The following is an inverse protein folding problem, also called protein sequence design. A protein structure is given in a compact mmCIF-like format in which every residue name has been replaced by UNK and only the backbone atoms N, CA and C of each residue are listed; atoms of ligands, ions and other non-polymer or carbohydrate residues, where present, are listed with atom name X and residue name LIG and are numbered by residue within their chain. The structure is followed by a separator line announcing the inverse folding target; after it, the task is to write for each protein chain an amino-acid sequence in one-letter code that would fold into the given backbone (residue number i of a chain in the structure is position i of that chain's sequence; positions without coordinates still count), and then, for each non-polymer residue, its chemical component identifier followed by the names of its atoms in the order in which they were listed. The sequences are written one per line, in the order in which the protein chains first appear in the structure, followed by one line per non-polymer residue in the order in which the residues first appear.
data_IF_370175294283
#
_entry.id   IF_370175294283
#
_cell.length_a   1.000
_cell.length_b   1.000
_cell.length_c   1.000
_cell.angle_alpha   90.00
_cell.angle_beta   90.00
_cell.angle_gamma   90.00
#
_symmetry.space_group_name_H-M   'P 1'
#
loop_
_entity.id
_entity.type
_entity.pdbx_description
1 polymer ?
#
# COMPACT_ATOMS: atom_id res chain seq x y z
N UNK A 1 -14.38 81.78 -19.65
CA UNK A 1 -13.34 81.19 -18.76
C UNK A 1 -12.87 80.29 -20.16
N UNK A 2 -11.77 80.76 -20.85
CA UNK A 2 -10.36 81.19 -20.62
C UNK A 2 -9.56 80.48 -19.55
N UNK A 3 -8.28 79.79 -19.68
CA UNK A 3 -7.65 79.86 -20.62
C UNK A 3 -6.13 78.90 -20.56
N UNK A 4 -5.53 78.38 -21.51
CA UNK A 4 -4.24 77.76 -21.56
C UNK A 4 -3.18 78.18 -20.60
N UNK A 5 -2.24 77.28 -20.47
CA UNK A 5 -0.81 77.32 -19.74
C UNK A 5 0.53 76.60 -19.87
N UNK A 6 0.95 76.53 -20.49
CA UNK A 6 2.35 75.65 -20.55
C UNK A 6 3.60 76.62 -20.34
N UNK A 7 4.77 75.83 -19.41
CA UNK A 7 5.86 76.24 -19.78
C UNK A 7 6.50 75.86 -17.83
N UNK A 8 7.77 74.42 -18.33
CA UNK A 8 8.52 74.11 -18.59
C UNK A 8 9.94 74.90 -17.67
N UNK A 9 10.88 73.83 -17.31
CA UNK A 9 11.94 74.52 -16.17
C UNK A 9 12.84 73.42 -15.79
N UNK A 10 13.62 72.36 -16.85
CA UNK A 10 14.86 72.14 -15.99
C UNK A 10 16.21 72.73 -15.65
N UNK A 11 16.59 72.56 -14.63
CA UNK A 11 18.35 72.18 -14.96
C UNK A 11 19.14 71.19 -13.77
N UNK A 12 20.40 71.13 -14.49
CA UNK A 12 21.36 70.10 -14.04
C UNK A 12 22.29 70.35 -13.15
N UNK A 13 22.43 69.84 -11.94
CA UNK A 13 23.93 69.35 -11.71
C UNK A 13 24.29 67.62 -10.69
N UNK A 14 25.05 67.07 -11.02
CA UNK A 14 26.34 67.24 -11.43
C UNK A 14 27.81 66.86 -10.40
N UNK A 15 27.68 65.24 -10.38
CA UNK A 15 28.88 65.32 -9.85
C UNK A 15 29.17 63.65 -9.83
N UNK A 16 29.72 62.84 -10.51
CA UNK A 16 31.35 62.50 -10.46
C UNK A 16 31.99 62.79 -9.67
N UNK A 17 33.03 61.98 -8.99
CA UNK A 17 33.57 61.16 -9.74
C UNK A 17 34.78 59.65 -8.76
N UNK A 18 35.01 58.87 -8.65
CA UNK A 18 35.05 57.30 -9.67
C UNK A 18 35.50 55.89 -8.67
N UNK A 19 35.92 55.07 -9.26
CA UNK A 19 36.61 54.04 -9.07
C UNK A 19 38.10 54.18 -8.64
N UNK A 20 38.60 52.86 -8.22
CA UNK A 20 39.67 52.19 -8.89
C UNK A 20 39.67 50.98 -8.65
N UNK A 21 40.24 50.13 -9.46
CA UNK A 21 41.02 49.06 -9.65
C UNK A 21 41.54 48.50 -10.27
N UNK A 22 42.58 47.60 -10.50
CA UNK A 22 43.27 46.37 -9.15
C UNK A 22 44.94 46.41 -9.07
N UNK A 23 45.05 44.84 -9.25
CA UNK A 23 46.22 44.37 -9.06
C UNK A 23 46.94 44.33 -7.84
N UNK A 24 47.73 43.07 -7.39
CA UNK A 24 48.65 42.50 -7.72
C UNK A 24 48.67 40.54 -7.36
N UNK A 25 49.02 39.96 -7.68
CA UNK A 25 49.47 38.29 -7.69
C UNK A 25 51.25 38.51 -7.30
N UNK A 26 51.77 37.61 -6.70
CA UNK A 26 52.18 36.29 -7.48
C UNK A 26 52.33 35.66 -5.87
N UNK A 27 53.34 34.30 -6.65
CA UNK A 27 53.41 33.12 -6.07
C UNK A 27 54.25 32.58 -5.02
N UNK A 28 54.10 31.04 -4.52
CA UNK A 28 55.51 30.12 -3.46
C UNK A 28 55.25 30.63 -2.35
N UNK A 29 54.81 29.84 -1.33
CA UNK A 29 56.07 28.38 -1.49
C UNK A 29 55.30 27.16 -0.68
N UNK A 30 55.94 25.86 -1.31
CA UNK A 30 56.12 24.20 -0.91
C UNK A 30 56.96 24.62 0.29
N UNK A 31 56.12 23.62 1.61
CA UNK A 31 57.19 22.59 2.36
C UNK A 31 56.42 22.22 3.61
N UNK A 32 56.33 20.81 3.78
CA UNK A 32 55.56 19.98 4.54
C UNK A 32 56.14 19.99 6.12
N UNK A 33 55.14 19.81 6.83
CA UNK A 33 55.51 19.32 8.61
C UNK A 33 54.86 17.98 9.07
N UNK A 34 55.40 17.08 8.95
CA UNK A 34 55.83 16.37 9.85
C UNK A 34 54.28 15.60 10.80
N UNK A 35 54.13 14.00 10.57
CA UNK A 35 53.40 13.55 11.41
C UNK A 35 53.67 13.55 13.08
N UNK A 36 52.95 13.17 13.98
CA UNK A 36 52.68 12.44 15.14
C UNK A 36 52.04 11.10 14.56
N UNK A 37 52.28 10.20 15.51
CA UNK A 37 52.03 8.99 16.19
C UNK A 37 50.81 8.50 16.54
N UNK A 38 50.37 7.39 15.45
CA UNK A 38 50.58 5.58 15.99
C UNK A 38 49.95 5.96 17.82
N UNK A 39 48.11 5.48 17.50
CA UNK A 39 47.96 5.04 18.23
C UNK A 39 47.59 3.31 18.23
N UNK A 40 48.18 2.65 19.38
CA UNK A 40 48.04 1.47 19.42
C UNK A 40 46.86 0.46 19.24
N UNK A 41 46.16 0.19 18.20
CA UNK A 41 45.56 -1.83 18.20
C UNK A 41 45.31 -2.80 19.39
N UNK A 42 44.66 -2.12 20.82
CA UNK A 42 44.86 -3.17 21.25
C UNK A 42 43.21 -4.15 20.64
N UNK A 43 44.34 -5.62 20.37
CA UNK A 43 43.45 -6.88 19.99
C UNK A 43 43.06 -7.42 20.76
N UNK A 44 41.81 -7.16 21.08
CA UNK A 44 40.99 -8.06 21.86
C UNK A 44 41.01 -9.79 20.89
N UNK A 45 41.80 -10.72 21.33
CA UNK A 45 41.68 -11.75 20.64
C UNK A 45 40.66 -12.54 21.18
N UNK A 46 39.24 -13.00 21.09
CA UNK A 46 38.60 -14.40 21.54
C UNK A 46 39.42 -15.28 20.52
N UNK A 47 39.88 -16.17 21.66
CA UNK A 47 40.04 -17.43 21.08
C UNK A 47 39.10 -19.05 21.30
N UNK A 48 38.95 -19.17 20.17
CA UNK A 48 38.43 -20.46 19.99
C UNK A 48 39.49 -21.49 20.69
N UNK A 49 38.52 -22.54 21.30
CA UNK A 49 38.74 -23.74 21.49
C UNK A 49 37.55 -25.01 21.45
N UNK A 50 37.98 -25.62 20.29
CA UNK A 50 37.83 -27.05 20.16
C UNK A 50 39.08 -27.97 20.63
N UNK A 51 38.95 -29.49 20.92
CA UNK A 51 37.75 -30.36 20.09
C UNK A 51 37.59 -31.36 21.43
N UNK A 52 36.68 -31.83 21.21
CA UNK A 52 36.29 -33.34 22.06
C UNK A 52 36.13 -34.52 21.00
N UNK A 53 35.93 -35.30 21.27
CA UNK A 53 35.89 -36.64 19.91
C UNK A 53 35.48 -37.86 20.41
N UNK A 54 34.15 -37.92 19.47
CA UNK A 54 34.06 -39.58 19.43
C UNK A 54 32.98 -40.68 20.19
N UNK A 55 31.81 -41.41 20.55
CA UNK A 55 31.69 -42.00 18.80
C UNK A 55 30.25 -42.06 18.62
N UNK A 56 30.46 -42.86 16.94
CA UNK A 56 28.80 -42.90 16.93
C UNK A 56 27.89 -44.61 17.24
N UNK A 57 27.02 -44.51 17.88
CA UNK A 57 26.38 -45.30 17.84
C UNK A 57 25.73 -46.23 16.69
N UNK A 58 25.57 -46.70 15.77
CA UNK A 58 25.03 -48.25 15.60
C UNK A 58 23.61 -48.55 14.66
N UNK A 59 23.14 -48.34 13.75
CA UNK A 59 22.05 -49.05 13.07
C UNK A 59 21.41 -49.89 13.79
N UNK A 60 20.47 -49.98 13.73
CA UNK A 60 19.44 -51.34 14.28
C UNK A 60 17.88 -51.33 13.10
N UNK A 61 17.54 -51.24 12.14
CA UNK A 61 16.95 -51.42 11.11
C UNK A 61 16.03 -52.97 12.19
N UNK A 62 14.33 -52.63 12.33
CA UNK A 62 13.57 -54.07 12.51
C UNK A 62 12.34 -53.98 11.34
N UNK A 63 11.79 -53.84 10.42
CA UNK A 63 10.96 -54.58 9.54
C UNK A 63 10.41 -55.41 10.89
N UNK A 64 8.94 -54.98 11.25
CA UNK A 64 8.24 -56.28 11.88
C UNK A 64 6.70 -55.89 11.03
N UNK A 65 5.92 -57.28 10.87
CA UNK A 65 5.11 -57.98 10.07
C UNK A 65 3.77 -57.21 10.27
N UNK A 66 3.26 -56.77 9.61
CA UNK A 66 1.42 -56.99 9.26
C UNK A 66 1.08 -58.14 10.49
N UNK A 67 -0.22 -58.55 11.05
CA UNK A 67 -1.13 -59.06 10.50
C UNK A 67 -2.43 -58.42 9.99
N UNK A 68 -3.13 -58.85 8.69
CA UNK A 68 -4.54 -58.23 7.86
C UNK A 68 -5.41 -58.79 8.89
N UNK A 69 -6.59 -58.14 9.58
CA UNK A 69 -7.70 -59.32 9.67
C UNK A 69 -8.83 -58.99 8.64
N UNK A 70 -9.34 -59.75 7.64
CA UNK A 70 -10.53 -59.68 6.46
C UNK A 70 -11.58 -59.22 7.96
N UNK A 71 -12.76 -58.76 7.31
CA UNK A 71 -14.11 -59.45 7.68
C UNK A 71 -15.01 -58.43 6.82
N UNK A 72 -15.82 -59.45 6.15
CA UNK A 72 -16.67 -59.15 4.59
C UNK A 72 -18.26 -59.67 5.14
N UNK A 73 -18.92 -58.41 4.72
CA UNK A 73 -20.05 -58.64 3.94
C UNK A 73 -21.09 -56.80 3.05
N UNK A 74 -21.61 -57.34 2.44
CA UNK A 74 -22.23 -56.00 2.05
C UNK A 74 -23.37 -55.91 2.82
N UNK A 75 -24.31 -54.50 2.19
CA UNK A 75 -25.80 -54.19 2.53
C UNK A 75 -26.03 -53.63 1.34
N UNK A 76 -27.47 -54.05 1.03
CA UNK A 76 -28.09 -53.32 -0.43
C UNK A 76 -29.49 -52.60 0.31
N UNK A 77 -29.64 -51.37 -1.04
CA UNK A 77 -30.43 -51.05 -1.33
C UNK A 77 -32.19 -51.58 -1.39
N UNK A 78 -33.41 -51.43 -1.09
CA UNK A 78 -34.26 -50.74 -2.07
C UNK A 78 -35.03 -50.12 -1.28
N UNK A 79 -36.45 -49.40 -1.75
CA UNK A 79 -36.44 -49.07 -3.09
C UNK A 79 -38.12 -48.06 -2.97
N UNK A 80 -38.49 -47.27 -3.58
CA UNK A 80 -38.93 -46.33 -4.57
C UNK A 80 -40.73 -46.75 -4.62
N UNK A 81 -41.47 -46.10 -3.38
CA UNK A 81 -43.13 -46.88 -3.17
C UNK A 81 -44.00 -45.41 -3.23
N UNK A 82 -44.39 -45.11 -4.15
CA UNK A 82 -45.95 -44.56 -4.75
C UNK A 82 -46.85 -44.18 -3.04
N UNK A 83 -47.42 -43.04 -2.78
CA UNK A 83 -48.77 -42.77 -2.57
C UNK A 83 -48.94 -42.54 -1.37
N UNK A 84 -49.74 -41.59 -1.27
CA UNK A 84 -51.02 -40.99 -1.16
C UNK A 84 -51.31 -39.51 -0.62
N UNK A 85 -51.79 -38.46 -1.33
CA UNK A 85 -52.44 -37.51 -0.82
C UNK A 85 -53.25 -36.95 0.76
N UNK A 86 -52.89 -35.92 0.90
CA UNK A 86 -54.01 -34.97 1.39
C UNK A 86 -53.79 -33.58 0.79
N UNK A 87 -55.19 -32.75 0.46
CA UNK A 87 -55.59 -31.76 -0.07
C UNK A 87 -55.52 -30.45 0.57
N UNK A 88 -54.83 -29.54 0.33
CA UNK A 88 -54.89 -28.17 1.00
C UNK A 88 -55.14 -27.12 -0.10
N UNK A 89 -56.29 -26.93 -0.60
CA UNK A 89 -55.85 -25.75 -1.72
C UNK A 89 -55.57 -24.01 -0.77
N UNK A 90 -55.09 -23.60 -1.59
CA UNK A 90 -54.39 -21.72 -0.80
C UNK A 90 -53.97 -21.59 -2.54
N UNK A 91 -54.63 -20.20 -3.54
CA UNK A 91 -53.82 -19.83 -4.41
C UNK A 91 -52.84 -19.41 -4.42
N UNK A 92 -51.38 -19.43 -5.32
CA UNK A 92 -50.56 -18.56 -5.54
C UNK A 92 -50.68 -18.21 -7.22
N UNK A 93 -50.88 -17.23 -7.32
CA UNK A 93 -50.84 -17.03 -8.90
C UNK A 93 -49.10 -16.90 -9.24
N UNK A 94 -48.76 -16.24 -10.43
CA UNK A 94 -47.55 -16.04 -10.71
C UNK A 94 -47.11 -14.98 -10.66
N UNK A 95 -46.33 -14.80 -9.28
CA UNK A 95 -45.96 -13.58 -9.48
C UNK A 95 -44.56 -13.17 -10.53
N UNK A 96 -45.40 -12.38 -11.04
CA UNK A 96 -44.08 -12.16 -12.37
C UNK A 96 -42.41 -11.76 -11.79
N UNK A 97 -41.59 -12.20 -12.26
CA UNK A 97 -40.30 -12.13 -12.27
C UNK A 97 -40.24 -10.61 -12.27
N UNK A 98 -40.09 -10.15 -10.82
CA UNK A 98 -39.62 -8.91 -10.72
C UNK A 98 -37.97 -8.70 -11.29
N UNK A 99 -37.48 -7.93 -12.76
CA UNK A 99 -35.88 -7.78 -12.89
C UNK A 99 -35.74 -6.81 -11.69
N UNK A 100 -34.69 -7.69 -11.03
CA UNK A 100 -34.12 -7.01 -9.87
C UNK A 100 -33.10 -6.11 -10.69
N UNK A 101 -33.36 -5.19 -10.79
CA UNK A 101 -31.84 -4.10 -11.55
C UNK A 101 -30.52 -3.94 -10.71
N UNK A 102 -29.90 -4.80 -11.33
CA UNK A 102 -28.13 -4.80 -11.13
C UNK A 102 -28.00 -3.26 -11.05
N UNK A 103 -27.90 -2.60 -10.02
CA UNK A 103 -26.91 -1.77 -9.53
C UNK A 103 -25.76 -1.77 -10.91
N UNK A 104 -25.89 -0.33 -12.01
CA UNK A 104 -24.66 0.02 -13.19
C UNK A 104 -23.79 -0.03 -12.14
N UNK A 105 -22.72 -0.88 -13.27
CA UNK A 105 -21.43 -0.71 -12.78
C UNK A 105 -20.57 0.94 -13.33
N UNK A 106 -19.57 0.90 -12.77
CA UNK A 106 -18.46 2.09 -13.47
C UNK A 106 -18.32 1.55 -14.57
N UNK A 107 -17.43 0.21 -14.88
CA UNK A 107 -17.37 -0.34 -15.80
C UNK A 107 -18.51 -0.10 -17.01
N UNK A 108 -19.75 -0.26 -17.04
CA UNK A 108 -20.66 0.41 -17.83
C UNK A 108 -20.58 1.77 -18.78
N UNK A 109 -19.67 2.94 -17.74
CA UNK A 109 -19.56 3.98 -17.91
C UNK A 109 -18.42 4.00 -18.94
N UNK A 110 -17.20 3.38 -18.55
CA UNK A 110 -15.91 3.52 -18.94
C UNK A 110 -16.16 2.20 -20.08
N UNK A 111 -15.17 2.70 -21.19
CA UNK A 111 -15.41 1.52 -22.21
C UNK A 111 -14.25 0.39 -21.61
N UNK A 112 -14.97 -0.92 -22.00
CA UNK A 112 -14.16 -1.92 -21.49
C UNK A 112 -12.51 -2.24 -22.05
N UNK A 113 -11.83 -1.42 -23.29
CA UNK A 113 -11.10 -1.30 -24.03
C UNK A 113 -10.20 0.47 -23.37
N UNK A 114 -10.56 1.08 -22.63
CA UNK A 114 -10.02 1.92 -21.75
C UNK A 114 -9.48 1.18 -20.78
N UNK A 115 -10.39 0.85 -20.16
CA UNK A 115 -10.02 0.02 -18.29
C UNK A 115 -9.05 -0.50 -18.43
N UNK A 116 -9.04 -1.92 -19.94
CA UNK A 116 -7.82 -2.37 -19.90
C UNK A 116 -6.47 -1.37 -20.22
N UNK A 117 -6.88 -0.49 -21.03
CA UNK A 117 -5.79 0.47 -21.32
C UNK A 117 -5.03 1.16 -19.63
N UNK A 118 -6.12 1.19 -18.93
CA UNK A 118 -5.50 1.83 -17.70
C UNK A 118 -4.68 0.66 -16.83
N UNK A 119 -4.99 -0.48 -17.38
CA UNK A 119 -4.50 -1.40 -16.06
C UNK A 119 -3.26 -1.93 -16.78
N UNK A 120 -3.11 -1.73 -18.22
CA UNK A 120 -1.72 -2.05 -18.62
C UNK A 120 -0.73 -1.05 -18.55
N UNK A 121 -1.17 0.39 -18.58
CA UNK A 121 -0.21 1.15 -18.32
C UNK A 121 0.14 1.45 -16.87
N UNK A 122 -0.85 1.15 -15.64
CA UNK A 122 -0.46 0.83 -14.16
C UNK A 122 0.56 -0.36 -14.18
N UNK A 123 0.34 -1.56 -14.90
CA UNK A 123 1.31 -2.57 -14.80
C UNK A 123 2.88 -1.89 -14.93
N UNK A 124 3.02 -0.45 -16.23
CA UNK A 124 4.29 -0.13 -16.29
C UNK A 124 5.28 0.25 -15.44
N UNK A 125 3.61 1.60 -14.87
CA UNK A 125 4.01 2.36 -13.78
C UNK A 125 4.93 1.08 -12.54
N UNK A 126 4.11 0.71 -12.26
CA UNK A 126 4.31 -0.67 -10.98
C UNK A 126 6.03 -0.90 -11.22
N UNK A 127 6.29 -1.56 -12.63
CA UNK A 127 7.50 -2.66 -13.11
C UNK A 127 8.35 -1.15 -12.97
N UNK A 128 8.05 0.02 -13.58
CA UNK A 128 9.64 1.20 -13.57
C UNK A 128 10.14 1.52 -11.69
N UNK A 129 9.02 1.72 -11.18
CA UNK A 129 8.92 2.22 -9.67
C UNK A 129 9.67 0.86 -9.23
N UNK A 130 9.22 -0.28 -9.06
CA UNK A 130 9.65 -1.59 -8.96
C UNK A 130 11.42 -1.45 -9.25
N UNK A 131 11.56 -1.18 -10.58
CA UNK A 131 13.16 -1.23 -10.95
C UNK A 131 14.12 -0.32 -10.44
N UNK A 132 13.46 0.82 -9.66
CA UNK A 132 14.13 2.39 -9.11
C UNK A 132 14.54 1.23 -7.76
N UNK A 133 13.26 0.83 -7.16
CA UNK A 133 13.30 0.81 -5.70
C UNK A 133 14.45 -0.39 -5.10
N UNK A 134 14.41 -1.59 -6.46
CA UNK A 134 15.68 -2.09 -5.91
C UNK A 134 16.51 -1.72 -6.52
N UNK A 135 17.09 -0.84 -6.72
CA UNK A 135 18.36 -0.25 -6.74
C UNK A 135 18.78 0.20 -5.19
N UNK A 136 18.30 0.85 -5.03
CA UNK A 136 18.13 1.36 -3.57
C UNK A 136 17.93 0.47 -2.36
N UNK A 137 16.97 -0.37 -2.32
CA UNK A 137 16.96 -1.48 -1.66
C UNK A 137 17.86 -2.34 -0.87
N UNK A 138 18.84 -2.34 0.53
CA UNK A 138 19.29 -2.59 1.47
C UNK A 138 21.04 -2.60 0.75
N UNK A 139 20.81 -1.13 -0.22
CA UNK A 139 22.08 -0.61 -0.68
C UNK A 139 23.18 0.45 0.56
N UNK A 140 24.35 -0.05 0.62
CA UNK A 140 24.84 0.98 1.93
C UNK A 140 25.07 2.12 1.49
N UNK A 141 24.05 3.15 1.71
CA UNK A 141 24.85 4.68 1.24
C UNK A 141 26.03 5.49 2.51
N UNK A 142 26.44 6.00 2.22
CA UNK A 142 27.26 7.07 3.13
C UNK A 142 26.13 7.80 3.97
N UNK A 143 25.63 7.97 4.66
CA UNK A 143 24.32 9.11 5.76
C UNK A 143 25.28 10.11 5.94
N UNK A 144 24.65 10.67 4.11
CA UNK A 144 25.04 12.49 4.96
C UNK A 144 24.17 12.82 5.19
N UNK A 145 24.42 13.42 6.73
CA UNK A 145 23.86 14.68 7.30
C UNK A 145 23.67 15.66 7.11
N UNK A 146 22.54 15.44 5.69
CA UNK A 146 21.80 16.75 5.40
C UNK A 146 20.37 16.29 5.80
N UNK A 147 19.53 17.65 5.54
CA UNK A 147 18.12 16.73 6.57
C UNK A 147 17.11 16.63 5.44
N UNK A 148 17.66 16.48 3.86
CA UNK A 148 16.66 16.17 2.91
C UNK A 148 17.27 15.17 2.07
N UNK A 149 18.05 14.58 2.11
CA UNK A 149 18.91 13.23 1.52
C UNK A 149 18.95 11.92 1.99
N UNK A 150 17.90 11.39 2.46
CA UNK A 150 17.92 9.79 3.18
C UNK A 150 17.90 9.15 1.86
N UNK A 151 18.79 7.99 2.03
CA UNK A 151 18.26 6.70 1.00
C UNK A 151 16.87 6.27 0.49
N UNK A 152 16.03 6.70 1.62
CA UNK A 152 14.55 6.30 1.08
C UNK A 152 13.90 7.44 0.70
N UNK A 153 13.93 8.72 0.63
CA UNK A 153 13.97 9.67 0.24
C UNK A 153 14.09 9.96 -1.49
N UNK A 154 15.12 9.75 -1.57
CA UNK A 154 16.18 9.74 -2.92
C UNK A 154 15.29 8.50 -3.57
N UNK A 155 15.47 7.26 -3.11
CA UNK A 155 14.54 6.17 -3.81
C UNK A 155 13.32 6.48 -3.97
N UNK A 156 12.37 7.30 -3.23
CA UNK A 156 10.56 7.48 -3.50
C UNK A 156 10.45 8.29 -4.33
N UNK A 157 11.28 9.43 -4.33
CA UNK A 157 11.45 10.84 -5.77
C UNK A 157 11.49 9.54 -6.93
N UNK A 158 12.93 9.32 -7.05
CA UNK A 158 13.51 9.02 -7.67
C UNK A 158 12.04 7.78 -8.87
N UNK A 159 11.73 6.96 -7.87
CA UNK A 159 10.50 6.06 -8.23
C UNK A 159 9.39 6.63 -8.36
N UNK A 160 8.63 7.73 -7.84
CA UNK A 160 7.73 8.44 -8.42
C UNK A 160 7.75 9.57 -9.95
N UNK A 161 9.28 10.13 -10.01
CA UNK A 161 9.17 10.59 -10.93
C UNK A 161 9.29 9.26 -12.43
N UNK A 162 9.59 8.35 -11.97
CA UNK A 162 9.62 7.05 -13.18
C UNK A 162 8.00 6.91 -13.85
N UNK A 163 7.01 7.11 -12.33
CA UNK A 163 6.08 6.64 -12.48
C UNK A 163 5.15 7.77 -13.29
N UNK A 164 5.30 8.76 -12.87
CA UNK A 164 4.73 9.84 -13.63
C UNK A 164 5.13 9.88 -14.92
N UNK A 165 6.13 10.03 -15.18
CA UNK A 165 7.07 9.85 -16.65
C UNK A 165 5.84 9.39 -17.62
N UNK A 166 5.60 8.31 -17.48
CA UNK A 166 4.77 6.97 -17.32
C UNK A 166 3.22 7.56 -17.94
N UNK A 167 3.15 7.87 -17.19
CA UNK A 167 1.07 8.55 -16.36
C UNK A 167 1.07 9.76 -17.26
N UNK A 168 1.91 10.65 -17.35
CA UNK A 168 2.09 12.00 -18.29
C UNK A 168 2.04 11.58 -19.64
N UNK A 169 2.64 10.71 -20.12
CA UNK A 169 2.48 9.99 -21.33
C UNK A 169 1.80 9.71 -22.11
N UNK A 170 1.17 8.67 -21.32
CA UNK A 170 0.01 7.61 -21.64
C UNK A 170 -1.64 8.69 -21.60
N UNK A 171 -1.59 9.35 -20.23
CA UNK A 171 -2.57 10.29 -20.49
C UNK A 171 -2.31 11.64 -19.81
N UNK A 172 -2.37 12.85 -20.75
CA UNK A 172 -1.39 14.08 -20.34
C UNK A 172 -2.55 14.35 -20.02
N UNK A 173 -3.51 14.48 -20.12
CA UNK A 173 -5.13 14.79 -19.36
C UNK A 173 -5.64 14.13 -17.84
N UNK A 174 -4.88 13.32 -17.32
CA UNK A 174 -5.24 12.86 -16.02
C UNK A 174 -3.98 13.80 -14.90
N UNK A 175 -4.56 13.83 -13.42
CA UNK A 175 -3.85 14.53 -12.45
C UNK A 175 -3.25 13.36 -12.04
N UNK A 176 -1.88 13.26 -11.12
CA UNK A 176 -1.43 12.94 -10.36
C UNK A 176 -1.18 13.28 -8.92
N UNK A 177 -1.23 12.68 -7.84
CA UNK A 177 -1.47 12.88 -6.27
C UNK A 177 -0.13 12.37 -6.26
N UNK A 178 0.67 12.49 -5.70
CA UNK A 178 1.56 12.11 -4.81
C UNK A 178 2.14 12.30 -3.56
N UNK A 179 2.97 11.67 -2.81
CA UNK A 179 3.06 12.23 -1.11
C UNK A 179 4.15 13.05 -1.66
N UNK A 180 5.63 13.35 -1.94
CA UNK A 180 6.39 14.35 -2.63
C UNK A 180 5.87 15.47 -2.91
N UNK A 181 5.39 15.12 -3.64
CA UNK A 181 5.08 16.17 -5.41
C UNK A 181 3.70 16.94 -4.85
N UNK A 182 2.47 15.64 -4.24
CA UNK A 182 0.79 16.77 -4.12
C UNK A 182 0.68 16.80 -5.46
N UNK A 183 -0.41 17.46 -5.92
CA UNK A 183 -1.25 17.36 -7.09
C UNK A 183 -0.60 17.93 -8.07
N UNK A 184 -0.20 17.07 -9.51
CA UNK A 184 0.36 17.56 -10.24
C UNK A 184 -0.83 17.45 -11.65
N UNK A 185 -0.79 18.57 -12.44
CA UNK A 185 -2.12 18.04 -13.81
C UNK A 185 -1.62 19.36 -14.44
N UNK A 186 -1.78 19.28 -15.70
CA UNK A 186 -1.57 20.04 -17.10
C UNK A 186 -3.18 21.07 -17.46
N UNK A 187 -4.17 20.01 -17.20
CA UNK A 187 -5.52 20.75 -17.32
C UNK A 187 -6.36 21.30 -16.01
N UNK A 188 -6.79 22.44 -16.13
CA UNK A 188 -7.26 22.78 -15.14
C UNK A 188 -8.65 22.10 -14.50
N UNK A 189 -8.97 21.19 -14.54
CA UNK A 189 -10.44 19.69 -14.35
C UNK A 189 -9.82 18.67 -15.08
N UNK A 190 -10.22 17.47 -14.24
CA UNK A 190 -9.89 16.34 -14.34
C UNK A 190 -10.84 15.35 -14.10
N UNK A 191 -11.42 14.17 -14.88
CA UNK A 191 -12.35 12.76 -13.81
C UNK A 191 -11.47 12.04 -13.45
N UNK A 192 -10.31 11.67 -13.95
CA UNK A 192 -9.37 11.28 -13.45
C UNK A 192 -7.70 11.29 -12.67
N UNK A 193 -7.53 10.69 -11.52
CA UNK A 193 -6.18 11.27 -10.73
C UNK A 193 -6.36 9.75 -10.17
N UNK A 194 -4.47 10.10 -11.05
CA UNK A 194 -3.71 8.68 -10.55
C UNK A 194 -3.02 9.10 -8.82
N UNK A 195 -3.21 8.09 -7.89
CA UNK A 195 -2.68 8.48 -6.41
C UNK A 195 -1.65 7.65 -6.45
N UNK A 196 -0.80 8.09 -5.70
CA UNK A 196 0.42 7.06 -6.02
C UNK A 196 1.23 7.48 -4.29
N UNK A 197 1.82 6.35 -3.67
CA UNK A 197 3.02 6.00 -3.04
C UNK A 197 3.91 5.31 -3.36
N UNK A 198 5.14 5.51 -3.29
CA UNK A 198 6.35 5.01 -4.36
C UNK A 198 6.88 3.34 -3.19
N UNK A 199 6.72 3.94 -1.80
CA UNK A 199 7.30 3.13 -0.59
C UNK A 199 6.62 3.46 0.69
N UNK A 200 4.93 2.44 0.75
CA UNK A 200 4.50 2.45 2.06
C UNK A 200 5.25 1.55 2.35
N UNK A 201 5.23 1.73 3.96
CA UNK A 201 6.63 1.41 4.89
C UNK A 201 8.14 1.75 4.70
N UNK A 202 7.60 2.98 4.58
CA UNK A 202 9.40 3.34 4.69
C UNK A 202 10.61 3.10 5.86
N UNK A 203 9.68 2.34 6.86
CA UNK A 203 10.30 1.92 7.63
C UNK A 203 10.64 0.34 7.91
N UNK A 204 9.86 -0.11 6.99
CA UNK A 204 10.64 -1.38 6.36
C UNK A 204 11.60 -1.66 5.05
N UNK A 205 11.52 -0.40 4.54
CA UNK A 205 12.14 -0.32 3.56
C UNK A 205 13.30 0.50 3.96
N UNK A 206 13.80 1.13 5.26
CA UNK A 206 14.69 1.46 5.67
C UNK A 206 15.60 0.29 6.46
N UNK A 207 14.83 -0.32 7.11
CA UNK A 207 15.39 -1.42 7.86
C UNK A 207 16.07 -2.57 6.78
N UNK A 208 15.86 -2.63 5.69
CA UNK A 208 15.68 -3.81 4.66
C UNK A 208 14.74 -4.92 4.92
N UNK A 209 13.77 -4.62 5.18
CA UNK A 209 12.80 -5.98 5.80
C UNK A 209 11.74 -5.71 4.16
N UNK A 210 11.89 -6.45 3.60
CA UNK A 210 11.22 -6.93 2.47
C UNK A 210 9.26 -6.76 2.21
N UNK A 211 9.11 -6.28 2.94
CA UNK A 211 7.19 -5.86 2.85
C UNK A 211 6.93 -4.88 2.90
N UNK A 212 7.53 -3.63 2.71
CA UNK A 212 7.11 -2.62 2.42
C UNK A 212 6.72 -2.64 0.92
N UNK A 213 5.71 -1.71 0.22
CA UNK A 213 5.00 -2.05 -1.38
C UNK A 213 5.10 -0.50 -2.18
N UNK A 214 5.05 -0.78 -3.19
CA UNK A 214 4.54 0.68 -4.40
C UNK A 214 2.65 0.53 -3.98
N UNK A 215 2.70 1.42 -4.10
CA UNK A 215 0.54 1.98 -3.88
C UNK A 215 0.22 2.51 -5.41
N UNK A 216 -0.65 2.24 -5.95
CA UNK A 216 -1.33 2.94 -7.50
C UNK A 216 -2.47 2.66 -7.41
N UNK A 217 -3.22 3.87 -7.10
CA UNK A 217 -4.55 3.90 -7.40
C UNK A 217 -5.22 4.40 -8.16
N UNK A 218 -5.94 4.57 -9.26
CA UNK A 218 -6.83 5.52 -10.18
C UNK A 218 -7.93 5.40 -9.50
N UNK A 219 -8.25 6.90 -9.46
CA UNK A 219 -9.46 7.08 -8.97
C UNK A 219 -10.58 8.01 -10.54
N UNK A 220 -11.66 7.63 -10.81
CA UNK A 220 -12.58 7.98 -11.56
C UNK A 220 -13.86 9.16 -10.57
N UNK A 221 -13.87 10.11 -10.71
CA UNK A 221 -14.79 11.17 -9.69
C UNK A 221 -14.41 10.71 -8.06
N UNK A 222 -13.39 10.72 -7.46
CA UNK A 222 -13.01 10.31 -6.37
C UNK A 222 -13.30 9.12 -5.93
N UNK A 223 -14.04 8.07 -6.81
CA UNK A 223 -14.04 6.79 -6.15
C UNK A 223 -12.74 6.03 -6.88
N UNK A 224 -11.89 5.12 -6.24
CA UNK A 224 -10.78 4.41 -6.79
C UNK A 224 -11.50 3.01 -7.92
N UNK A 225 -10.59 3.64 -8.90
CA UNK A 225 -11.91 2.49 -9.84
C UNK A 225 -10.29 1.17 -10.43
N UNK A 226 -8.99 1.24 -9.89
CA UNK A 226 -8.11 0.27 -9.78
C UNK A 226 -7.31 0.52 -8.62
N UNK A 227 -6.64 -0.50 -7.97
CA UNK A 227 -5.57 -0.30 -6.90
C UNK A 227 -4.36 -1.17 -7.31
N UNK A 228 -3.27 -1.02 -7.49
CA UNK A 228 -2.28 -1.98 -7.32
C UNK A 228 -1.77 -2.04 -5.79
N UNK A 229 -1.12 -3.26 -5.70
CA UNK A 229 0.55 -3.31 -4.40
C UNK A 229 1.24 -4.18 -5.17
N UNK A 230 2.21 -3.54 -5.13
CA UNK A 230 3.35 -3.76 -5.65
C UNK A 230 4.25 -4.03 -4.72
N UNK A 231 4.64 -5.51 -4.29
CA UNK A 231 6.10 -5.79 -3.69
C UNK A 231 7.30 -6.05 -4.55
N UNK A 232 8.09 -5.44 -4.68
CA UNK A 232 9.26 -5.16 -5.90
C UNK A 232 10.12 -5.93 -6.04
N UNK A 233 10.47 -6.73 -4.57
CA UNK A 233 11.44 -7.55 -4.15
C UNK A 233 11.34 -8.92 -4.14
N UNK A 234 10.00 -9.15 -3.38
CA UNK A 234 9.63 -10.64 -3.43
C UNK A 234 8.55 -10.95 -5.02
N UNK A 235 8.63 -9.99 -5.86
CA UNK A 235 7.85 -10.25 -7.16
C UNK A 235 6.39 -10.62 -7.08
N UNK A 236 5.55 -10.34 -6.20
CA UNK A 236 4.13 -10.41 -5.84
C UNK A 236 3.41 -8.77 -6.03
N UNK A 237 2.63 -9.01 -7.00
CA UNK A 237 1.36 -8.29 -7.83
C UNK A 237 -0.11 -8.57 -7.51
N UNK A 238 -0.62 -7.89 -6.57
CA UNK A 238 -2.26 -7.62 -5.95
C UNK A 238 -2.57 -6.14 -6.97
N UNK A 239 -3.46 -6.84 -7.96
CA UNK A 239 -4.58 -6.20 -8.64
C UNK A 239 -5.39 -5.88 -8.66
N UNK A 240 -6.17 -5.34 -8.07
CA UNK A 240 -8.17 -4.93 -7.76
C UNK A 240 -8.67 -4.07 -8.98
N UNK A 241 -9.51 -4.04 -9.62
CA UNK A 241 -10.35 -3.33 -10.53
C UNK A 241 -11.77 -3.61 -10.31
N UNK A 242 -12.23 -2.42 -10.23
CA UNK A 242 -14.21 -2.34 -10.16
C UNK A 242 -14.47 -3.04 -11.00
N UNK A 243 -15.66 -3.98 -10.75
CA UNK A 243 -16.34 -5.15 -11.43
C UNK A 243 -15.34 -6.77 -11.90
N UNK A 244 -13.61 -6.42 -11.67
CA UNK A 244 -13.65 -7.69 -11.73
C UNK A 244 -12.85 -8.20 -10.28
N UNK A 245 -12.46 -9.66 -10.40
CA UNK A 245 -11.76 -9.94 -9.24
C UNK A 245 -10.97 -10.19 -9.14
N UNK A 246 -9.93 -9.50 -8.04
CA UNK A 246 -8.41 -9.54 -7.41
C UNK A 246 -7.56 -10.11 -8.12
N UNK A 247 -6.60 -10.06 -8.65
CA UNK A 247 -5.44 -11.43 -8.88
C UNK A 247 -4.21 -10.80 -7.97
N UNK A 248 -3.26 -12.11 -7.63
CA UNK A 248 -1.80 -11.71 -7.39
C UNK A 248 -1.21 -12.28 -8.84
N UNK A 249 -0.43 -12.03 -9.13
CA UNK A 249 0.67 -12.39 -10.28
C UNK A 249 -0.41 -13.20 -11.29
N UNK A 250 -1.34 -12.54 -11.60
CA UNK A 250 -2.32 -12.51 -12.59
C UNK A 250 -3.31 -14.07 -12.23
N UNK A 251 -2.84 -14.65 -10.83
CA UNK A 251 -3.82 -14.94 -10.50
C UNK A 251 -4.74 -15.08 -9.72
N UNK A 252 -6.38 -15.06 -9.75
CA UNK A 252 -7.32 -14.93 -8.69
C UNK A 252 -6.80 -15.43 -7.49
N UNK A 253 -7.23 -14.24 -6.64
CA UNK A 253 -7.46 -14.54 -5.58
C UNK A 253 -9.06 -14.38 -4.53
N UNK A 254 -9.25 -14.97 -3.25
CA UNK A 254 -10.41 -14.39 -2.35
C UNK A 254 -9.74 -14.33 -1.27
N UNK A 255 -10.39 -13.35 -0.15
CA UNK A 255 -10.57 -13.48 1.29
C UNK A 255 -10.94 -14.67 1.85
N UNK A 256 -10.75 -15.29 3.23
CA UNK A 256 -11.76 -16.54 3.51
C UNK A 256 -12.33 -15.81 4.68
N UNK A 257 -13.16 -16.99 5.08
CA UNK A 257 -14.40 -16.73 5.83
C UNK A 257 -13.62 -16.63 7.16
N UNK A 258 -14.32 -16.27 8.45
CA UNK A 258 -13.56 -16.33 10.15
C UNK A 258 -15.14 -15.92 10.68
N UNK A 259 -15.53 -16.76 11.29
CA UNK A 259 -17.25 -16.70 12.33
C UNK A 259 -17.07 -16.25 12.90
N UNK A 260 -16.01 -15.60 13.72
CA UNK A 260 -15.96 -14.34 15.19
C UNK A 260 -14.83 -14.00 14.90
N UNK A 261 -14.59 -12.70 15.55
CA UNK A 261 -13.64 -11.96 15.52
C UNK A 261 -12.43 -12.54 16.81
N UNK A 262 -12.81 -12.91 17.48
CA UNK A 262 -12.07 -14.58 18.58
C UNK A 262 -11.57 -15.34 17.57
N UNK A 263 -11.83 -15.39 16.54
CA UNK A 263 -11.30 -16.30 15.37
C UNK A 263 -10.12 -15.67 14.74
N UNK A 264 -10.23 -14.06 14.35
CA UNK A 264 -9.47 -13.52 13.81
C UNK A 264 -7.75 -13.62 13.82
N UNK A 265 -6.99 -13.41 13.01
CA UNK A 265 -5.94 -13.19 12.74
C UNK A 265 -5.89 -11.23 12.70
N UNK A 266 -5.35 -10.69 13.35
CA UNK A 266 -5.53 -9.37 12.98
C UNK A 266 -4.06 -8.92 12.81
N UNK A 267 -3.75 -7.69 12.02
CA UNK A 267 -2.65 -6.97 11.81
C UNK A 267 -2.64 -5.33 11.63
N UNK A 268 -1.92 -4.99 12.08
CA UNK A 268 -1.47 -3.46 12.23
C UNK A 268 -0.36 -3.10 12.26
N UNK A 269 0.49 -2.22 11.32
CA UNK A 269 1.72 -1.42 10.91
C UNK A 269 2.48 -1.28 12.59
N UNK A 270 2.02 -0.90 13.62
CA UNK A 270 2.86 -0.40 14.73
C UNK A 270 1.63 0.05 15.90
N UNK A 271 2.16 -0.73 17.57
CA UNK A 271 1.04 -0.74 18.05
C UNK A 271 1.58 0.85 19.34
N UNK A 272 2.50 1.98 17.99
CA UNK A 272 2.40 2.94 18.52
C UNK A 272 2.31 4.09 17.41
N UNK A 273 0.85 3.43 16.58
CA UNK A 273 0.88 4.54 15.41
C UNK A 273 -0.74 4.88 16.07
N UNK A 274 -0.81 4.56 17.12
CA UNK A 274 -2.08 4.96 17.99
C UNK A 274 -2.22 6.07 18.53
N UNK A 275 -3.07 6.58 19.07
CA UNK A 275 -3.24 8.13 19.97
C UNK A 275 -4.60 8.40 20.45
N UNK A 276 -4.26 8.50 22.06
CA UNK A 276 -5.67 9.06 22.32
C UNK A 276 -6.70 7.99 22.21
N UNK A 277 -8.34 8.18 22.00
CA UNK A 277 -9.30 7.76 21.21
C UNK A 277 -9.14 6.84 21.16
N UNK A 278 -8.07 6.74 19.60
CA UNK A 278 -8.07 5.67 18.85
C UNK A 278 -7.61 5.02 19.74
N UNK A 279 -6.08 5.06 20.17
CA UNK A 279 -5.64 3.84 20.72
C UNK A 279 -6.52 2.54 22.01
N UNK A 280 -7.05 3.44 22.58
CA UNK A 280 -8.56 2.69 23.03
C UNK A 280 -9.35 2.18 22.28
N UNK A 281 -10.14 2.96 21.38
CA UNK A 281 -10.48 1.66 20.78
C UNK A 281 -9.99 0.46 19.75
N UNK A 282 -8.56 0.47 19.27
CA UNK A 282 -7.73 -0.23 18.81
C UNK A 282 -7.83 -1.25 20.13
N UNK A 283 -7.47 -1.25 21.49
CA UNK A 283 -7.57 -1.77 22.30
C UNK A 283 -8.26 -2.87 22.80
N UNK A 284 -9.95 -2.28 22.34
CA UNK A 284 -11.24 -2.57 22.64
C UNK A 284 -11.34 -4.11 21.05
N UNK A 285 -10.87 -3.84 20.33
CA UNK A 285 -10.57 -4.95 19.49
C UNK A 285 -9.41 -5.71 19.61
N UNK A 286 -8.32 -5.49 19.29
CA UNK A 286 -7.14 -6.13 19.71
C UNK A 286 -7.59 -6.59 21.26
N UNK A 287 -7.58 -6.76 22.18
CA UNK A 287 -8.42 -8.09 23.08
C UNK A 287 -9.31 -8.69 23.12
N UNK A 288 -9.99 -8.99 21.86
CA UNK A 288 -10.91 -9.66 21.13
C UNK A 288 -10.60 -10.69 20.43
N UNK A 289 -9.60 -10.03 19.44
CA UNK A 289 -9.02 -11.17 18.32
C UNK A 289 -8.27 -12.34 18.72
N UNK A 290 -8.28 -13.36 18.06
CA UNK A 290 -7.50 -14.37 18.29
C UNK A 290 -5.80 -14.40 18.94
N UNK A 291 -5.23 -13.50 17.61
CA UNK A 291 -3.64 -12.94 17.76
C UNK A 291 -3.80 -11.80 16.86
N UNK A 292 -2.88 -10.51 17.58
CA UNK A 292 -2.85 -9.44 16.91
C UNK A 292 -1.28 -9.60 16.56
N UNK A 293 -0.88 -9.79 15.31
CA UNK A 293 0.85 -9.57 14.74
C UNK A 293 0.78 -7.91 14.00
N UNK A 294 2.08 -7.85 13.81
CA UNK A 294 2.44 -6.50 13.44
C UNK A 294 3.46 -6.34 12.58
N UNK A 295 3.62 -4.88 11.92
CA UNK A 295 4.98 -4.57 11.22
C UNK A 295 5.03 -4.68 9.52
N UNK A 296 3.98 -4.71 9.23
CA UNK A 296 4.17 -4.74 7.77
C UNK A 296 3.14 -3.95 6.62
N UNK A 297 2.34 -3.18 6.96
CA UNK A 297 2.38 -1.89 6.30
C UNK A 297 1.06 -2.49 5.14
N UNK A 298 0.38 -2.11 4.14
CA UNK A 298 0.67 -2.27 2.77
C UNK A 298 0.25 -4.05 2.65
N UNK A 299 1.51 -4.77 3.06
CA UNK A 299 0.97 -6.00 3.03
C UNK A 299 0.31 -6.91 3.80
N UNK A 300 -0.18 -6.32 5.09
CA UNK A 300 -1.14 -6.72 5.31
C UNK A 300 -2.22 -7.27 4.94
N UNK A 301 -2.78 -5.71 3.93
CA UNK A 301 -3.79 -5.74 3.37
C UNK A 301 -4.12 -6.91 2.16
N UNK A 302 -2.86 -6.85 1.79
CA UNK A 302 -2.53 -8.16 0.63
C UNK A 302 -2.62 -9.36 1.13
N UNK A 303 -1.99 -9.74 2.39
CA UNK A 303 -2.20 -11.09 2.79
C UNK A 303 -3.62 -11.07 3.35
N UNK A 304 -4.81 -10.17 3.31
CA UNK A 304 -6.21 -10.42 3.64
C UNK A 304 -6.70 -10.60 2.64
N UNK A 305 -6.05 -9.81 1.31
CA UNK A 305 -6.97 -10.13 -0.07
C UNK A 305 -6.66 -11.56 -0.22
N UNK A 306 -5.81 -12.09 0.25
CA UNK A 306 -5.37 -13.53 -0.24
C UNK A 306 -5.81 -14.43 1.02
N UNK A 307 -6.56 -14.32 1.72
CA UNK A 307 -7.32 -15.22 2.49
C UNK A 307 -6.26 -15.36 3.78
N UNK A 308 -4.88 -15.20 4.06
CA UNK A 308 -4.25 -15.41 5.30
C UNK A 308 -4.07 -14.59 6.72
N UNK A 309 -4.36 -13.27 6.36
CA UNK A 309 -5.18 -12.67 7.42
C UNK A 309 -6.76 -12.45 7.70
N UNK A 310 -7.00 -12.42 8.77
CA UNK A 310 -8.86 -12.06 8.54
C UNK A 310 -8.92 -10.77 8.92
N UNK A 311 -8.53 -9.67 9.47
CA UNK A 311 -8.65 -8.19 10.40
C UNK A 311 -7.20 -7.86 9.92
N UNK A 312 -7.48 -6.12 10.11
CA UNK A 312 -6.62 -4.76 9.44
C UNK A 312 -6.90 -3.94 10.18
N UNK A 313 -6.74 -3.16 11.29
CA UNK A 313 -6.90 -2.13 11.97
C UNK A 313 -5.70 -1.38 11.81
N UNK A 314 -6.16 -0.08 11.52
CA UNK A 314 -5.05 1.17 11.33
C UNK A 314 -5.77 2.19 11.96
N UNK A 315 -4.46 3.42 12.33
CA UNK A 315 -4.88 4.86 12.29
C UNK A 315 -4.39 5.76 11.97
N UNK A 316 -4.61 7.09 11.15
CA UNK A 316 -3.16 7.69 10.83
C UNK A 316 -3.04 7.71 9.21
N UNK A 317 -3.50 7.04 8.17
CA UNK A 317 -2.85 6.64 7.01
C UNK A 317 -3.62 7.70 6.51
N UNK A 318 -2.86 8.18 5.52
CA UNK A 318 -2.79 8.81 4.04
C UNK A 318 -3.84 8.11 2.73
N UNK A 319 -4.21 9.30 2.37
CA UNK A 319 -5.03 9.00 0.98
C UNK A 319 -4.14 7.65 -0.08
N UNK A 320 -3.23 8.31 -0.18
CA UNK A 320 -2.07 7.20 -0.80
C UNK A 320 -1.84 6.17 -0.37
N UNK A 321 -1.95 5.56 0.93
CA UNK A 321 -1.15 4.59 1.79
C UNK A 321 -2.85 3.57 1.71
N UNK A 322 -4.28 4.28 1.17
CA UNK A 322 -5.31 3.40 1.31
C UNK A 322 -5.73 2.97 0.38
N UNK A 323 -6.27 4.23 -1.03
CA UNK A 323 -6.75 4.14 -1.49
C UNK A 323 -7.09 3.00 -2.81
N UNK A 324 -5.60 2.08 -3.09
CA UNK A 324 -4.98 1.30 -3.78
C UNK A 324 -5.67 0.28 -2.71
N UNK A 325 -5.77 0.35 -2.06
CA UNK A 325 -5.72 -1.33 -1.13
C UNK A 325 -7.67 -1.12 -1.73
N UNK A 326 -8.60 -0.21 -1.41
CA UNK A 326 -9.92 -0.62 -1.53
C UNK A 326 -10.45 -1.35 -2.92
N UNK A 327 -9.92 -1.39 -3.90
CA UNK A 327 -10.23 -2.07 -5.22
C UNK A 327 -9.67 -3.61 -5.01
N UNK A 328 -8.50 -3.41 -3.98
CA UNK A 328 -8.16 -4.55 -4.08
C UNK A 328 -8.53 -5.52 -3.11
N UNK A 329 -9.17 -5.09 -2.00
CA UNK A 329 -10.30 -5.83 -0.70
C UNK A 329 -11.51 -6.49 -1.55
N UNK A 330 -12.00 -5.00 -1.62
CA UNK A 330 -13.05 -5.40 -2.02
C UNK A 330 -13.35 -6.62 -3.85
N UNK A 331 -12.37 -6.49 -4.59
CA UNK A 331 -12.37 -7.32 -5.53
C UNK A 331 -11.59 -8.78 -5.53
N UNK A 332 -11.04 -9.13 -3.83
CA UNK A 332 -11.11 -10.24 -3.57
C UNK A 332 -12.28 -10.40 -2.54
N UNK A 333 -13.19 -9.90 -2.49
CA UNK A 333 -14.55 -10.64 -1.23
C UNK A 333 -14.61 -9.36 -0.19
N UNK A 334 -13.52 -9.08 0.30
CA UNK A 334 -13.31 -8.33 1.86
C UNK A 334 -14.26 -7.55 1.76
N UNK A 335 -14.12 -6.53 3.01
CA UNK A 335 -14.67 -5.34 3.53
C UNK A 335 -13.52 -4.23 3.86
N UNK A 336 -13.64 -3.04 3.00
CA UNK A 336 -12.76 -2.20 3.68
C UNK A 336 -13.49 -0.80 4.22
N UNK A 337 -13.36 0.06 5.33
CA UNK A 337 -14.21 1.48 5.58
C UNK A 337 -13.34 1.73 6.49
N UNK A 338 -13.76 3.17 6.70
CA UNK A 338 -13.49 4.22 7.96
C UNK A 338 -14.16 3.33 9.62
N UNK A 339 -13.86 3.49 10.35
CA UNK A 339 -13.56 2.99 11.67
C UNK A 339 -15.91 3.17 11.88
N UNK A 340 -16.24 4.31 11.32
CA UNK A 340 -17.72 4.02 11.74
C UNK A 340 -18.64 3.00 10.46
N UNK A 341 -17.70 2.64 9.68
CA UNK A 341 -18.12 1.97 8.70
C UNK A 341 -18.68 2.74 7.36
N UNK A 342 -18.22 3.74 7.04
CA UNK A 342 -18.50 4.60 6.51
C UNK A 342 -17.32 4.15 4.57
N UNK A 343 -17.48 4.28 3.48
CA UNK A 343 -16.92 4.33 2.40
C UNK A 343 -15.45 5.30 2.76
N UNK A 344 -14.66 4.40 2.60
CA UNK A 344 -13.14 5.71 2.24
C UNK A 344 -13.28 6.11 1.19
N UNK A 345 -13.36 7.80 1.13
CA UNK A 345 -13.37 8.10 0.40
C UNK A 345 -12.78 9.37 0.32
N UNK A 346 -11.83 9.60 -0.67
CA UNK A 346 -10.60 11.08 -0.39
C UNK A 346 -11.11 12.30 -2.05
N UNK A 347 -11.16 13.32 -1.87
CA UNK A 347 -11.36 14.07 -3.56
C UNK A 347 -10.34 14.53 -3.56
N UNK A 348 -9.23 14.12 -4.46
CA UNK A 348 -8.23 14.71 -5.23
C UNK A 348 -8.61 15.96 -5.56
N UNK A 349 -7.73 16.84 -5.32
CA UNK A 349 -8.22 18.09 -5.77
C UNK A 349 -6.73 19.26 -5.77
N UNK A 350 -6.24 20.10 -6.20
CA UNK A 350 -5.38 20.70 -6.18
C UNK A 350 -5.21 21.81 -5.31
N UNK A 351 -6.44 22.03 -4.42
CA UNK A 351 -6.43 22.48 -2.71
C UNK A 351 -6.91 21.66 -1.80
N UNK A 352 -6.88 20.46 -2.00
CA UNK A 352 -6.91 19.05 -1.25
C UNK A 352 -5.49 19.04 -0.52
N UNK A 353 -5.61 18.59 0.70
CA UNK A 353 -4.40 18.06 1.64
C UNK A 353 -4.56 16.90 2.24
N UNK A 354 -3.82 15.81 2.17
CA UNK A 354 -3.90 14.68 2.88
C UNK A 354 -3.75 14.37 4.48
N UNK A 355 -5.95 14.30 4.21
CA UNK A 355 -5.73 14.25 5.58
C UNK A 355 -5.75 12.59 6.01
N UNK A 356 -5.33 12.60 7.79
CA UNK A 356 -5.77 11.13 8.23
C UNK A 356 -7.06 10.05 8.50
N UNK A 357 -6.62 9.28 8.21
CA UNK A 357 -8.23 8.46 8.01
C UNK A 357 -7.68 7.10 9.15
N UNK A 358 -8.80 6.69 9.73
CA UNK A 358 -8.68 5.61 10.48
C UNK A 358 -9.27 4.65 9.70
N UNK A 359 -8.51 3.42 9.41
CA UNK A 359 -8.69 2.32 7.98
C UNK A 359 -9.20 0.85 9.14
N UNK A 360 -10.43 0.26 8.97
CA UNK A 360 -10.93 -0.74 9.07
C UNK A 360 -10.91 -1.68 8.04
N UNK A 361 -10.00 -3.24 8.01
CA UNK A 361 -10.03 -4.00 6.46
C UNK A 361 -10.58 -5.57 7.16
N UNK A 362 -11.77 -6.48 6.62
CA UNK A 362 -11.59 -7.48 7.14
C UNK A 362 -11.84 -8.58 5.85
N UNK A 363 -11.81 -9.88 6.21
CA UNK A 363 -11.75 -10.97 4.98
C UNK A 363 -13.17 -11.55 4.88
N UNK A 364 -14.46 -10.97 5.66
CA UNK A 364 -15.81 -11.53 6.45
C UNK A 364 -16.23 -10.59 7.05
N UNK A 365 -17.54 -10.30 5.72
CA UNK A 365 -18.07 -8.97 6.37
C UNK A 365 -18.95 -8.97 7.95
N UNK A 366 -18.95 -10.51 8.54
CA UNK A 366 -19.43 -10.60 10.08
C UNK A 366 -18.17 -9.89 11.04
N UNK A 367 -16.99 -10.41 10.32
CA UNK A 367 -15.41 -9.97 11.51
C UNK A 367 -15.84 -8.53 10.86
N UNK A 368 -15.65 -7.88 10.39
CA UNK A 368 -15.77 -6.33 9.51
C UNK A 368 -16.89 -6.12 10.49
N UNK A 369 -18.38 -6.27 10.82
CA UNK A 369 -19.16 -5.43 11.90
C UNK A 369 -18.80 -5.97 13.04
N UNK A 370 -18.54 -7.14 13.51
CA UNK A 370 -17.79 -7.29 14.92
C UNK A 370 -16.80 -6.49 15.29
N UNK A 371 -15.72 -6.15 14.36
CA UNK A 371 -14.83 -5.23 14.78
C UNK A 371 -14.94 -3.41 14.83
N UNK A 372 -16.07 -3.25 13.99
CA UNK A 372 -17.15 -1.34 13.98
C UNK A 372 -17.76 -1.52 15.43
N UNK A 373 -18.66 -2.80 16.01
CA UNK A 373 -19.64 -2.67 17.03
C UNK A 373 -18.06 -2.43 18.14
N UNK A 374 -17.13 -3.21 18.15
CA UNK A 374 -16.04 -3.28 19.27
C UNK A 374 -15.26 -1.70 19.13
N UNK A 375 -15.03 -1.33 17.83
CA UNK A 375 -14.59 -0.27 17.80
C UNK A 375 -14.90 1.32 18.59
N UNK A 376 -16.50 1.33 18.70
CA UNK A 376 -17.34 1.97 19.00
C UNK A 376 -16.58 3.56 19.40
N UNK A 377 -16.37 3.74 17.74
CA UNK A 377 -16.16 4.97 17.17
C UNK A 377 -17.52 6.24 16.84
N UNK A 378 -17.29 7.36 17.61
CA UNK A 378 -18.02 8.18 17.43
C UNK A 378 -17.42 9.60 16.29
#
# INVERSE_FOLDING_TARGET
MRSHGLLAGVPSTSTSTAFPSPSSSPSRLFKPLSAPQMLSSHSLSFALNPPGSHPPSLLRSRSLFLPRSRLSSPFELPPIGSSSSTRWRRFCEPIRASTAEKGMGIVDAVAEAEMQRFMEVANKVADAAGEVLRKYFRQSFEILDKEDLSPVTIADRDAEESMVSILLENFPSHAIFGEENGWRCKEKWTDYVWVLDPIDGTKSFITGKPLFGTLIALLHKGKPIIGIIDQPVLRERWIGMDGRRTTLNGREVSTRTCSKISQAYLYTTSPHLFSGDAEEAFVRVRNKVKVPLYGCDCYAYALLASGFVDLVVESGLKPYDFLSLVPVIEGAGGSITDWKGDKLHWEASPESRPASFNVVAAGDPQVHKEALDVLEWQ
#
